data_IF_988691552654
#
_entry.id   IF_988691552654
#
_cell.length_a   1.000
_cell.length_b   1.000
_cell.length_c   1.000
_cell.angle_alpha   90.00
_cell.angle_beta   90.00
_cell.angle_gamma   90.00
#
_symmetry.space_group_name_H-M   'P 1'
#
loop_
_entity.id
_entity.type
_entity.pdbx_description
1 polymer ?
#
# COMPACT_ATOMS: atom_id res chain seq x y z
N UNK A 1 -2.58 -6.68 15.60
CA UNK A 1 -1.90 -5.26 15.86
C UNK A 1 -1.02 -5.20 13.51
N UNK A 2 -1.29 -4.45 12.98
CA UNK A 2 -0.35 -4.17 11.83
C UNK A 2 1.44 -4.22 11.87
N UNK A 3 2.11 -4.70 10.79
CA UNK A 3 3.43 -5.17 10.74
C UNK A 3 4.46 -4.17 10.75
N UNK A 4 3.03 -2.79 9.76
CA UNK A 4 3.73 -1.83 9.35
C UNK A 4 2.58 -0.15 9.67
N UNK A 5 3.50 0.81 9.52
CA UNK A 5 2.70 1.57 10.11
C UNK A 5 2.65 2.59 8.98
N UNK A 6 1.56 3.31 8.66
CA UNK A 6 1.78 4.38 7.10
C UNK A 6 0.59 5.64 7.68
N UNK A 7 1.37 7.01 7.81
CA UNK A 7 0.86 8.04 8.16
C UNK A 7 -0.29 8.56 6.84
N UNK A 8 -0.93 9.50 6.59
CA UNK A 8 -1.60 9.99 5.80
C UNK A 8 -1.16 10.38 4.57
N UNK A 9 0.44 10.92 4.90
CA UNK A 9 0.86 12.03 4.36
C UNK A 9 1.93 10.41 3.44
N UNK A 10 2.86 9.78 4.04
CA UNK A 10 3.49 8.60 3.05
C UNK A 10 2.01 7.68 2.34
N UNK A 11 0.99 7.56 2.55
CA UNK A 11 0.27 6.54 2.09
C UNK A 11 0.03 7.39 0.76
N UNK A 12 -0.08 8.94 0.45
CA UNK A 12 -0.25 9.72 -1.08
C UNK A 12 1.06 8.90 -1.68
N UNK A 13 2.45 9.01 -1.13
CA UNK A 13 3.04 8.70 -2.11
C UNK A 13 3.14 7.23 -2.38
N UNK A 14 2.72 5.93 -1.50
CA UNK A 14 2.92 4.96 -1.57
C UNK A 14 1.67 4.36 -2.76
N UNK A 15 0.37 5.24 -2.49
CA UNK A 15 -0.28 4.78 -3.21
C UNK A 15 0.09 4.76 -5.00
N UNK A 16 0.64 5.84 -4.93
CA UNK A 16 0.83 6.23 -6.10
C UNK A 16 1.81 5.07 -6.89
N UNK A 17 2.65 4.36 -6.12
CA UNK A 17 3.91 3.59 -6.56
C UNK A 17 3.13 2.25 -6.65
N UNK A 18 1.87 1.91 -5.96
CA UNK A 18 1.21 1.05 -6.34
C UNK A 18 0.36 1.14 -7.56
N UNK A 19 0.18 2.06 -7.53
CA UNK A 19 -1.07 2.25 -8.87
C UNK A 19 0.02 2.26 -10.24
N UNK A 20 1.60 2.58 -9.79
CA UNK A 20 1.80 2.75 -11.06
C UNK A 20 1.97 0.98 -11.70
N UNK A 21 2.44 -0.23 -10.47
CA UNK A 21 2.32 -1.03 -10.45
C UNK A 21 1.04 -2.02 -10.65
N UNK A 22 0.00 -1.38 -10.19
CA UNK A 22 -0.77 -2.19 -10.68
C UNK A 22 -1.96 -1.16 -10.76
N UNK A 23 -2.33 -0.35 -12.34
CA UNK A 23 -2.56 0.44 -12.55
C UNK A 23 -4.24 -0.07 -12.73
N UNK A 24 -4.58 -0.80 -12.53
CA UNK A 24 -5.84 -1.05 -12.66
C UNK A 24 -7.23 -0.87 -11.86
N UNK A 25 -6.06 -0.39 -10.46
CA UNK A 25 -6.56 0.23 -9.36
C UNK A 25 -6.90 1.56 -9.33
N UNK A 26 -7.91 1.67 -8.30
CA UNK A 26 -8.80 3.46 -8.16
C UNK A 26 -8.47 3.54 -7.20
N UNK A 27 -8.37 4.84 -7.07
CA UNK A 27 -8.64 6.15 -6.34
C UNK A 27 -9.56 5.40 -4.82
N UNK A 28 -10.77 4.72 -5.07
CA UNK A 28 -11.47 4.30 -4.50
C UNK A 28 -11.05 3.14 -3.74
N UNK A 29 -10.44 2.24 -4.46
CA UNK A 29 -10.29 0.73 -4.05
C UNK A 29 -8.39 1.16 -3.27
N UNK A 30 -8.27 2.35 -3.13
CA UNK A 30 -7.15 2.73 -2.35
C UNK A 30 -7.33 3.55 -1.44
N UNK A 31 -8.51 3.75 -0.69
CA UNK A 31 -9.10 4.62 0.44
C UNK A 31 -7.89 4.18 1.68
N UNK A 32 -7.65 5.43 2.14
CA UNK A 32 -7.16 4.52 3.61
C UNK A 32 -6.80 5.60 4.25
N UNK A 33 -6.95 5.61 5.63
CA UNK A 33 -6.57 6.51 6.99
C UNK A 33 -5.47 5.93 8.07
N UNK A 34 -5.21 6.92 8.11
CA UNK A 34 -3.84 6.36 9.53
C UNK A 34 -4.31 6.08 10.32
N UNK A 35 -3.76 4.74 10.59
CA UNK A 35 -4.09 3.69 11.66
C UNK A 35 -4.81 2.78 11.04
N UNK A 36 -5.41 2.61 9.82
CA UNK A 36 -5.97 1.51 9.26
C UNK A 36 -5.11 0.44 8.95
N UNK A 37 -3.79 0.06 9.25
CA UNK A 37 -3.16 -0.61 8.14
C UNK A 37 -3.76 -1.92 8.04
N UNK A 38 -4.32 -2.43 8.74
CA UNK A 38 -5.16 -3.95 9.16
C UNK A 38 -5.65 -3.92 7.71
N UNK A 39 -6.54 -2.97 7.67
CA UNK A 39 -7.75 -2.98 6.75
C UNK A 39 -6.99 -3.06 5.31
N UNK A 40 -6.42 -1.78 5.31
CA UNK A 40 -5.52 -1.68 3.95
C UNK A 40 -4.56 -3.07 3.64
N UNK A 41 -4.18 -3.66 4.26
CA UNK A 41 -3.07 -5.03 4.33
C UNK A 41 -3.91 -6.26 3.37
N UNK A 42 -5.29 -5.73 4.22
CA UNK A 42 -6.34 -7.31 3.89
C UNK A 42 -6.91 -6.63 2.43
N UNK A 43 -7.58 -5.44 2.52
CA UNK A 43 -7.72 -4.75 1.10
C UNK A 43 -6.97 -5.39 0.01
N UNK A 44 -5.44 -5.07 0.17
CA UNK A 44 -4.34 -5.10 -0.99
C UNK A 44 -4.27 -6.72 -1.51
N UNK A 45 -4.48 -7.89 -0.32
CA UNK A 45 -4.26 -8.84 -0.58
C UNK A 45 -5.28 -9.59 -1.54
N UNK A 46 -6.46 -8.64 -1.18
CA UNK A 46 -7.67 -9.02 -2.44
C UNK A 46 -7.54 -8.91 -3.24
N UNK A 47 -7.15 -7.44 -4.03
CA UNK A 47 -6.62 -6.69 -4.83
C UNK A 47 -5.83 -6.90 -5.64
N UNK A 48 -5.00 -7.31 -5.18
CA UNK A 48 -3.59 -7.64 -6.18
C UNK A 48 -3.53 -9.14 -6.00
N UNK A 49 -4.57 -9.85 -5.40
CA UNK A 49 -4.43 -11.09 -5.69
C UNK A 49 -3.09 -11.76 -4.87
N UNK A 50 -2.54 -11.77 -3.79
CA UNK A 50 -1.64 -11.81 -3.24
C UNK A 50 -1.91 -12.06 -1.61
N UNK A 51 -0.51 -13.46 -0.81
CA UNK A 51 -0.56 -13.00 0.28
C UNK A 51 -0.17 -11.98 1.47
N UNK A 52 -0.53 -11.93 2.22
CA UNK A 52 -0.36 -10.86 3.60
C UNK A 52 1.32 -10.94 3.23
N UNK A 53 2.11 -11.62 3.43
CA UNK A 53 3.64 -11.45 3.18
C UNK A 53 3.97 -10.89 2.30
N UNK A 54 3.62 -10.81 0.98
CA UNK A 54 3.57 -9.88 -0.08
C UNK A 54 3.58 -8.56 -0.20
N UNK A 55 2.10 -8.65 0.26
CA UNK A 55 1.25 -7.12 0.33
C UNK A 55 2.60 -6.57 1.78
N UNK A 56 2.91 -6.87 2.49
CA UNK A 56 3.56 -6.21 3.90
C UNK A 56 4.77 -5.96 2.76
N UNK A 57 5.42 -6.91 2.58
CA UNK A 57 7.13 -6.20 1.48
C UNK A 57 6.87 -5.82 0.91
N UNK A 58 6.13 -5.66 -0.12
CA UNK A 58 5.60 -4.31 -1.06
C UNK A 58 5.12 -2.63 -0.26
N UNK A 59 4.69 -3.48 0.23
CA UNK A 59 4.53 -1.62 1.24
C UNK A 59 5.31 -1.06 1.95
N UNK A 60 6.60 -2.50 2.89
CA UNK A 60 7.88 -1.39 3.31
C UNK A 60 8.56 -1.58 2.08
N UNK A 61 8.82 -1.91 1.13
CA UNK A 61 9.47 -1.51 0.23
C UNK A 61 9.40 0.03 -0.66
N UNK A 62 8.09 0.22 -0.70
CA UNK A 62 7.52 1.65 -1.19
C UNK A 62 7.58 2.45 0.03
N UNK A 63 7.83 2.39 1.65
CA UNK A 63 7.87 3.31 2.84
C UNK A 63 9.51 3.65 2.19
N UNK A 64 10.39 2.78 2.18
CA UNK A 64 11.90 2.41 2.26
C UNK A 64 12.53 3.43 1.18
N UNK A 65 11.45 3.49 0.23
CA UNK A 65 12.01 4.06 -0.98
C UNK A 65 10.76 5.05 -1.36
N UNK A 66 10.55 5.97 -0.71
CA UNK A 66 9.14 6.92 -0.84
C UNK A 66 9.96 8.09 -1.82
N UNK A 67 11.08 8.34 -2.06
CA UNK A 67 11.41 9.42 -2.90
C UNK A 67 11.30 9.15 -4.36
N UNK A 68 11.26 7.74 -4.20
CA UNK A 68 11.42 6.65 -5.81
C UNK A 68 10.51 6.61 -6.46
N UNK A 69 10.12 6.83 -7.20
CA UNK A 69 8.59 6.78 -8.70
C UNK A 69 8.77 5.26 -8.75
N UNK A 70 9.45 4.30 -8.08
CA UNK A 70 9.17 2.87 -8.40
C UNK A 70 9.21 2.06 -7.39
N UNK A 71 8.28 0.68 -7.23
CA UNK A 71 8.34 0.22 -6.53
C UNK A 71 9.85 -0.91 -6.33
#
# INVERSE_FOLDING_TARGET
MAEISITNKEWERVKIKVQRKYNHLTDEQLQYAEGQEESLITKLMDLVNRDRKYVVFTLKKALVNIDNNRL
#
